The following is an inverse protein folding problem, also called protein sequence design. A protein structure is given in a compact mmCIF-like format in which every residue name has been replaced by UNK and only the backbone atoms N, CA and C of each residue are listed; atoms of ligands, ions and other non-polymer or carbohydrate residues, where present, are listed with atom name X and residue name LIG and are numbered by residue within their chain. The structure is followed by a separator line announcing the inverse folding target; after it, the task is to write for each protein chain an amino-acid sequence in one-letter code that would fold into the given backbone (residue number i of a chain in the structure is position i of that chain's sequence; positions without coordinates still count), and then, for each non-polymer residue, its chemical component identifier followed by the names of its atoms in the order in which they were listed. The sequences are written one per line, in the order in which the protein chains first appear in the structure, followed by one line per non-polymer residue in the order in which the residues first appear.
data_IF_783943507903
#
_entry.id   IF_783943507903
#
_cell.length_a   1.000
_cell.length_b   1.000
_cell.length_c   1.000
_cell.angle_alpha   90.00
_cell.angle_beta   90.00
_cell.angle_gamma   90.00
#
_symmetry.space_group_name_H-M   'P 1'
#
loop_
_entity.id
_entity.type
_entity.pdbx_description
1 polymer ?
#
# COMPACT_ATOMS: atom_id res chain seq x y z
N UNK A 1 16.21 4.32 -11.15
CA UNK A 1 16.34 2.56 -11.06
C UNK A 1 15.05 2.07 -10.31
N UNK A 2 14.67 1.23 -11.10
CA UNK A 2 13.52 0.76 -10.79
C UNK A 2 13.47 -0.05 -8.97
N UNK A 3 14.70 -0.43 -9.05
CA UNK A 3 14.51 -0.79 -7.32
C UNK A 3 14.15 0.41 -6.19
N UNK A 4 14.00 1.47 -6.80
CA UNK A 4 13.44 2.99 -5.82
C UNK A 4 12.18 2.19 -5.52
N UNK A 5 11.32 2.06 -7.06
CA UNK A 5 9.84 1.82 -7.00
C UNK A 5 9.03 0.92 -5.96
N UNK A 6 10.27 0.10 -5.35
CA UNK A 6 9.52 -1.46 -4.86
C UNK A 6 10.15 -1.19 -3.27
N UNK A 7 10.63 -0.04 -3.12
CA UNK A 7 11.47 -0.10 -1.94
C UNK A 7 10.58 -0.02 -0.50
N UNK A 8 10.70 -0.08 0.78
CA UNK A 8 9.84 -0.54 1.49
C UNK A 8 8.81 1.15 1.91
N UNK A 9 10.19 2.15 1.89
CA UNK A 9 9.79 3.85 2.39
C UNK A 9 9.01 4.26 1.08
N UNK A 10 9.16 3.69 -0.45
CA UNK A 10 7.87 3.97 -1.28
C UNK A 10 6.69 3.71 -0.75
N UNK A 11 6.70 2.39 -0.62
CA UNK A 11 5.47 1.63 -0.30
C UNK A 11 4.90 2.33 0.68
N UNK A 12 5.61 2.39 1.94
CA UNK A 12 4.97 3.24 3.13
C UNK A 12 4.57 4.16 3.05
N UNK A 13 4.82 5.31 1.82
CA UNK A 13 4.36 6.36 1.41
C UNK A 13 3.20 6.19 0.60
N UNK A 14 2.63 5.44 -0.22
CA UNK A 14 1.89 5.20 -0.87
C UNK A 14 0.80 4.64 -0.02
N UNK A 15 1.27 3.72 1.04
CA UNK A 15 -0.08 3.70 2.22
C UNK A 15 -0.29 4.27 3.14
N UNK A 16 0.27 5.30 3.24
CA UNK A 16 -0.20 6.62 3.63
C UNK A 16 -0.94 7.73 3.30
N UNK A 17 -0.56 7.67 2.05
CA UNK A 17 -2.00 8.31 1.30
C UNK A 17 -2.83 7.71 1.08
N UNK A 18 -2.96 6.60 0.78
CA UNK A 18 -4.43 5.66 0.90
C UNK A 18 -5.32 5.57 2.54
N UNK A 19 -4.03 6.20 3.57
CA UNK A 19 -5.16 6.14 4.81
C UNK A 19 -5.35 7.53 4.94
N UNK A 20 -4.41 8.43 4.81
CA UNK A 20 -5.18 10.04 4.87
C UNK A 20 -5.96 10.63 3.69
N UNK A 21 -6.12 9.82 2.90
CA UNK A 21 -7.23 9.77 1.84
C UNK A 21 -8.52 9.06 1.81
N UNK A 22 -8.94 8.98 2.63
CA UNK A 22 -10.32 8.12 3.35
C UNK A 22 -11.21 9.36 3.59
N UNK A 23 -12.29 8.83 2.41
CA UNK A 23 -13.65 10.13 2.24
C UNK A 23 -12.85 11.28 1.03
N UNK A 24 -11.73 11.16 0.43
CA UNK A 24 -11.38 11.67 -0.42
C UNK A 24 -12.45 11.46 -2.06
N UNK A 25 -12.61 11.92 -2.71
CA UNK A 25 -13.49 11.14 -3.78
C UNK A 25 -12.58 10.95 -5.06
N UNK A 26 -11.49 11.42 -4.98
CA UNK A 26 -10.73 11.70 -6.23
C UNK A 26 -9.54 10.60 -6.16
N UNK A 27 -9.89 9.84 -5.02
CA UNK A 27 -9.26 8.09 -5.02
C UNK A 27 -10.39 7.23 -4.88
N UNK A 28 -10.10 6.47 -6.27
CA UNK A 28 -11.72 5.75 -6.80
C UNK A 28 -11.75 4.82 -6.40
N UNK A 29 -10.87 3.82 -4.99
CA UNK A 29 -11.42 3.02 -4.86
C UNK A 29 -11.77 3.10 -2.86
N UNK A 30 -11.23 4.71 -2.54
CA UNK A 30 -12.12 4.98 -1.02
C UNK A 30 -13.22 4.91 -1.25
N UNK A 31 -13.86 4.77 0.24
CA UNK A 31 -13.23 4.23 0.98
C UNK A 31 -13.28 2.81 1.46
N UNK A 32 -12.05 2.24 2.36
CA UNK A 32 -11.96 1.35 2.23
C UNK A 32 -12.58 0.22 3.03
N UNK A 33 -13.28 -0.88 2.95
CA UNK A 33 -14.30 -1.62 3.45
C UNK A 33 -13.68 -2.39 4.85
N UNK A 34 -14.29 -2.88 5.40
CA UNK A 34 -14.51 -2.78 7.01
C UNK A 34 -13.32 -4.27 6.50
N UNK A 35 -13.41 -5.22 5.84
CA UNK A 35 -12.41 -5.95 5.14
C UNK A 35 -11.26 -5.74 4.86
N UNK A 36 -11.33 -5.09 4.16
CA UNK A 36 -9.61 -4.27 3.71
C UNK A 36 -9.03 -3.73 5.05
N UNK A 37 -9.65 -3.03 5.80
CA UNK A 37 -9.49 -2.47 6.67
C UNK A 37 -8.80 -3.35 7.84
N UNK A 38 -9.75 -4.54 8.28
CA UNK A 38 -9.23 -5.67 8.95
C UNK A 38 -7.62 -6.02 8.20
N UNK A 39 -7.26 -6.67 6.74
CA UNK A 39 -6.34 -6.64 6.19
C UNK A 39 -5.03 -5.80 6.13
N UNK A 40 -5.54 -4.50 6.33
CA UNK A 40 -4.36 -3.42 6.81
C UNK A 40 -3.51 -3.66 7.89
N UNK A 41 -4.86 -3.65 8.56
CA UNK A 41 -4.50 -3.57 10.13
C UNK A 41 -3.63 -5.09 10.62
N UNK A 42 -4.23 -6.37 9.83
CA UNK A 42 -3.06 -6.96 10.19
C UNK A 42 -1.66 -7.43 10.08
N UNK A 43 -1.50 -6.83 8.14
CA UNK A 43 -0.81 -6.70 7.59
C UNK A 43 0.44 -5.95 8.75
N UNK A 44 0.04 -4.72 8.85
CA UNK A 44 0.60 -3.70 10.18
C UNK A 44 1.05 -4.69 11.38
N UNK A 45 0.62 -5.50 11.50
CA UNK A 45 0.37 -6.05 13.55
C UNK A 45 1.46 -7.08 12.64
N UNK A 46 1.73 -7.88 11.67
CA UNK A 46 2.57 -9.12 11.47
C UNK A 46 3.58 -8.99 11.83
N UNK A 47 4.49 -7.78 11.39
CA UNK A 47 5.89 -7.19 11.10
C UNK A 47 6.09 -7.27 13.04
N UNK A 48 6.67 -8.36 13.56
CA UNK A 48 7.22 -8.07 14.82
C UNK A 48 8.14 -7.52 14.81
N UNK A 49 9.36 -7.89 14.21
CA UNK A 49 11.05 -7.05 13.83
C UNK A 49 11.38 -6.43 12.73
N UNK A 50 11.63 -5.50 12.47
CA UNK A 50 12.39 -5.12 11.29
C UNK A 50 13.95 -5.65 10.82
N UNK A 51 14.26 -5.67 9.68
CA UNK A 51 15.61 -5.79 9.37
C UNK A 51 16.72 -5.50 9.77
N UNK A 52 17.26 -5.83 10.91
CA UNK A 52 18.70 -4.84 11.42
C UNK A 52 19.60 -4.00 10.19
N UNK A 53 19.53 -4.22 8.74
CA UNK A 53 20.59 -3.48 7.85
C UNK A 53 19.50 -2.42 7.01
N UNK A 54 18.32 -2.19 7.91
CA UNK A 54 17.71 -0.86 7.39
C UNK A 54 17.75 -0.01 8.11
N UNK A 55 18.03 1.49 7.64
CA UNK A 55 17.93 2.47 8.25
C UNK A 55 17.22 3.39 8.74
N UNK A 56 15.69 2.92 8.04
CA UNK A 56 14.55 3.64 8.33
C UNK A 56 13.80 3.19 9.54
N UNK A 57 12.32 3.19 9.86
CA UNK A 57 11.86 3.22 11.26
C UNK A 57 10.79 1.28 10.96
N UNK A 58 10.69 1.22 11.94
CA UNK A 58 10.11 -0.29 11.91
C UNK A 58 8.32 -0.13 11.23
N UNK A 59 8.19 1.43 11.27
CA UNK A 59 6.56 1.49 11.18
C UNK A 59 6.41 1.89 9.28
N UNK A 60 7.67 2.38 8.89
CA UNK A 60 7.56 2.18 7.61
C UNK A 60 7.68 0.76 6.66
N UNK A 61 8.09 -0.24 7.35
CA UNK A 61 8.19 -1.54 7.26
C UNK A 61 6.86 -2.21 7.56
N UNK A 62 6.04 -1.47 8.37
CA UNK A 62 4.68 -2.02 8.81
C UNK A 62 3.88 -1.27 7.43
N UNK A 63 4.00 -0.75 7.26
CA UNK A 63 3.07 0.33 6.45
C UNK A 63 3.65 -0.37 4.72
N UNK A 64 4.55 -0.70 4.52
CA UNK A 64 4.96 -1.44 3.21
C UNK A 64 4.03 -2.38 3.47
N UNK A 65 4.44 -3.21 4.28
CA UNK A 65 3.52 -4.98 4.57
C UNK A 65 1.86 -4.93 4.26
N UNK A 66 1.50 -3.50 5.28
CA UNK A 66 0.12 -3.34 5.09
C UNK A 66 -0.43 -3.34 3.47
N UNK A 67 0.72 -2.67 2.72
CA UNK A 67 -0.11 -2.08 1.00
C UNK A 67 -0.30 -3.50 0.51
N UNK A 68 1.19 -4.75 0.63
CA UNK A 68 1.39 -5.43 0.18
C UNK A 68 0.51 -6.73 0.28
N UNK A 69 -0.18 -6.76 1.57
CA UNK A 69 -1.13 -7.25 2.44
C UNK A 69 -2.24 -7.50 1.61
N UNK A 70 -2.88 -5.66 1.40
CA UNK A 70 -3.95 -5.38 0.79
C UNK A 70 -3.93 -5.36 -0.92
N UNK A 71 -2.77 -5.55 -1.40
CA UNK A 71 -2.93 -5.86 -2.79
C UNK A 71 -3.26 -7.44 -3.28
N UNK A 72 -2.24 -8.41 -2.46
CA UNK A 72 -2.49 -9.40 -2.17
C UNK A 72 -3.84 -10.23 -1.56
N UNK A 73 -4.71 -9.28 -0.71
CA UNK A 73 -5.94 -9.87 -0.75
C UNK A 73 -6.94 -9.36 -1.82
N UNK A 74 -6.84 -8.42 -2.24
CA UNK A 74 -7.62 -7.86 -3.15
C UNK A 74 -7.22 -8.89 -4.59
N UNK A 75 -6.10 -9.05 -4.94
CA UNK A 75 -5.76 -10.23 -6.10
C UNK A 75 -6.07 -11.44 -5.55
N UNK A 76 -5.82 -11.83 -4.53
CA UNK A 76 -6.48 -13.58 -4.28
C UNK A 76 -8.01 -13.62 -4.44
N UNK A 77 -8.96 -12.41 -3.92
CA UNK A 77 -10.41 -12.12 -4.14
C UNK A 77 -11.16 -12.26 -5.85
N UNK A 78 -9.93 -11.57 -6.08
CA UNK A 78 -10.58 -11.18 -7.68
C UNK A 78 -9.53 -10.83 -8.41
N UNK A 79 -8.47 -11.30 -8.96
CA UNK A 79 -7.44 -10.68 -9.64
C UNK A 79 -8.25 -9.81 -11.06
N UNK A 80 -9.35 -9.91 -11.60
CA UNK A 80 -10.01 -9.09 -12.86
C UNK A 80 -10.61 -8.70 -12.07
N UNK A 81 -11.05 -8.41 -10.91
CA UNK A 81 -12.16 -7.67 -10.15
C UNK A 81 -11.70 -6.39 -10.40
N UNK A 82 -12.90 -5.33 -10.29
CA UNK A 82 -12.72 -3.99 -10.52
C UNK A 82 -12.12 -3.43 -9.22
N UNK A 83 -12.42 -3.48 -8.30
CA UNK A 83 -11.31 -3.13 -6.59
C UNK A 83 -9.83 -3.26 -6.95
N UNK A 84 -9.41 -4.74 -7.55
CA UNK A 84 -8.43 -4.47 -7.68
C UNK A 84 -7.69 -4.02 -8.06
N UNK A 85 -8.26 -4.02 -10.12
CA UNK A 85 -7.65 -3.04 -11.04
C UNK A 85 -7.62 -1.16 -10.93
N UNK A 86 -8.80 -1.03 -10.01
CA UNK A 86 -8.68 0.76 -9.19
C UNK A 86 -7.32 0.74 -8.74
N UNK A 87 -7.27 0.07 -7.42
CA UNK A 87 -6.07 0.18 -6.41
C UNK A 87 -5.13 0.24 -7.39
N UNK A 88 -4.52 -1.22 -8.15
CA UNK A 88 -3.54 -1.20 -8.73
C UNK A 88 -3.46 -0.23 -9.61
N UNK A 89 -4.02 -0.02 -10.50
CA UNK A 89 -3.91 1.53 -11.71
C UNK A 89 -3.88 3.31 -10.69
N UNK A 90 -4.75 2.86 -9.67
CA UNK A 90 -3.59 4.06 -9.15
C UNK A 90 -2.54 4.10 -8.05
N UNK A 91 -2.28 3.01 -7.92
CA UNK A 91 -1.05 2.56 -7.08
C UNK A 91 0.14 2.95 -8.10
N UNK A 92 0.00 2.10 -9.17
CA UNK A 92 0.91 2.65 -10.70
C UNK A 92 0.86 3.69 -10.93
N UNK A 93 -0.10 4.97 -10.71
CA UNK A 93 -0.13 6.36 -11.08
C UNK A 93 0.87 6.85 -10.05
N UNK A 94 0.98 6.79 -8.21
CA UNK A 94 1.45 7.73 -7.00
C UNK A 94 2.98 6.88 -7.81
N UNK A 95 3.45 5.70 -8.22
CA UNK A 95 4.57 5.37 -8.33
C UNK A 95 5.41 5.95 -9.81
N UNK A 96 4.37 6.56 -10.60
CA UNK A 96 4.65 7.18 -11.96
C UNK A 96 5.12 8.55 -11.75
N UNK A 97 4.02 9.65 -10.74
CA UNK A 97 4.34 10.81 -10.37
C UNK A 97 5.72 10.79 -9.68
N UNK A 98 6.21 9.69 -9.07
CA UNK A 98 7.65 10.39 -8.37
C UNK A 98 9.10 10.45 -9.40
N UNK A 99 8.69 10.13 -10.38
CA UNK A 99 9.82 9.83 -11.71
C UNK A 99 9.83 11.52 -12.14
N UNK A 100 8.52 12.12 -12.03
CA UNK A 100 8.36 13.74 -12.89
C UNK A 100 9.15 14.79 -11.85
N UNK A 101 9.13 14.58 -10.40
CA UNK A 101 9.88 15.45 -9.23
C UNK A 101 11.32 15.43 -9.31
#
# INVERSE_FOLDING_TARGET
MVVRKVRAEEQSRIMNRIIEGQGESTIPFLPLTPSETSIVSRGRNCVKSQPSRLSYSKEVYQDATSLECLLGYLYLEDCEGERFRMMADWVRGEILREDEE
#
